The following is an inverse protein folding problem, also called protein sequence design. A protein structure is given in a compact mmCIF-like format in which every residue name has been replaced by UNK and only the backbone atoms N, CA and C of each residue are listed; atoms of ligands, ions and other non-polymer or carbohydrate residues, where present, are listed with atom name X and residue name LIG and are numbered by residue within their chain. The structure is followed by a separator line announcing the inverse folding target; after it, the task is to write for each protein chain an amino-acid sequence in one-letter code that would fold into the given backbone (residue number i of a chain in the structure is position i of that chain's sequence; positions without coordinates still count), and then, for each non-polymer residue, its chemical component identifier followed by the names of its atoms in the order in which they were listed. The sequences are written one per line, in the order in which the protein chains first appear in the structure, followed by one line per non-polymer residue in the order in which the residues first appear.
data_IF_799956004220
#
_entry.id   IF_799956004220
#
_cell.length_a   1.000
_cell.length_b   1.000
_cell.length_c   1.000
_cell.angle_alpha   90.00
_cell.angle_beta   90.00
_cell.angle_gamma   90.00
#
_symmetry.space_group_name_H-M   'P 1'
#
loop_
_entity.id
_entity.type
_entity.pdbx_description
1 polymer ?
#
# COMPACT_ATOMS: atom_id res chain seq x y z
N UNK A 1 -7.56 -56.21 46.71
CA UNK A 1 -6.58 -56.22 46.08
C UNK A 1 -8.05 -56.66 44.37
N UNK A 2 -7.30 -55.38 43.79
CA UNK A 2 -8.14 -55.17 42.80
C UNK A 2 -7.19 -54.10 41.79
N UNK A 3 -7.14 -54.07 40.43
CA UNK A 3 -6.01 -53.57 39.64
C UNK A 3 -6.13 -52.23 38.91
N UNK A 4 -5.09 -51.05 39.29
CA UNK A 4 -5.03 -49.95 38.60
C UNK A 4 -4.86 -49.94 37.00
N UNK A 5 -5.18 -49.88 36.67
CA UNK A 5 -4.65 -49.75 34.85
C UNK A 5 -4.80 -48.08 34.34
N UNK A 6 -3.50 -48.00 34.15
CA UNK A 6 -3.69 -46.46 33.82
C UNK A 6 -3.89 -46.51 32.20
N UNK A 7 -4.34 -45.19 32.18
CA UNK A 7 -4.79 -44.98 30.42
C UNK A 7 -3.58 -43.77 30.29
N UNK A 8 -2.37 -43.54 30.04
CA UNK A 8 -1.33 -43.03 29.46
C UNK A 8 -2.50 -42.58 27.76
N UNK A 9 -2.98 -41.20 28.07
CA UNK A 9 -3.91 -40.55 26.89
C UNK A 9 -1.84 -40.17 25.55
N UNK A 10 -1.93 -40.77 24.70
CA UNK A 10 -1.08 -40.39 24.00
C UNK A 10 -1.46 -39.41 23.24
N UNK A 11 -1.15 -37.82 22.94
CA UNK A 11 -1.21 -36.74 22.43
C UNK A 11 -0.79 -37.10 20.73
N UNK A 12 -2.24 -36.96 19.68
CA UNK A 12 -1.39 -36.74 18.70
C UNK A 12 -0.56 -35.70 18.13
N UNK A 13 0.73 -35.55 18.12
CA UNK A 13 1.20 -35.02 17.33
C UNK A 13 0.71 -34.31 15.73
N UNK A 14 -0.29 -33.78 15.01
CA UNK A 14 -0.93 -33.57 13.94
C UNK A 14 0.47 -32.73 13.37
N UNK A 15 1.17 -33.36 11.89
CA UNK A 15 2.13 -32.72 11.31
C UNK A 15 1.22 -31.75 10.79
N UNK A 16 1.82 -30.78 11.22
CA UNK A 16 2.08 -29.72 10.16
C UNK A 16 1.98 -29.52 8.77
N UNK A 17 1.44 -30.24 7.70
CA UNK A 17 1.92 -29.73 6.74
C UNK A 17 2.44 -28.40 6.16
N UNK A 18 3.02 -28.28 4.86
CA UNK A 18 3.58 -27.24 4.26
C UNK A 18 2.52 -26.23 4.39
N UNK A 19 2.21 -25.05 4.35
CA UNK A 19 1.39 -23.96 4.20
C UNK A 19 1.14 -24.00 2.90
N UNK A 20 0.05 -24.75 2.45
CA UNK A 20 0.07 -24.88 0.81
C UNK A 20 -0.01 -23.26 0.29
N UNK A 21 0.72 -23.05 -0.57
CA UNK A 21 0.83 -21.77 -1.86
C UNK A 21 -0.70 -21.59 -1.71
N UNK A 22 -0.97 -20.01 -1.51
CA UNK A 22 -2.47 -19.80 -1.85
C UNK A 22 -2.67 -20.17 -3.12
N UNK A 23 -3.81 -20.94 -3.38
CA UNK A 23 -4.67 -21.14 -4.68
C UNK A 23 -5.22 -19.94 -5.08
N UNK A 24 -4.66 -19.15 -4.81
CA UNK A 24 -5.52 -17.74 -5.32
C UNK A 24 -5.12 -16.82 -6.87
N UNK A 25 -6.31 -16.75 -7.39
CA UNK A 25 -5.50 -16.16 -8.91
C UNK A 25 -6.47 -14.83 -8.53
N UNK A 26 -5.03 -13.86 -8.29
CA UNK A 26 -5.53 -12.13 -8.39
C UNK A 26 -4.59 -12.07 -9.67
N UNK A 27 -5.26 -10.85 -10.47
CA UNK A 27 -4.68 -10.60 -11.46
C UNK A 27 -3.32 -9.70 -11.45
N UNK A 28 -3.25 -9.17 -10.13
CA UNK A 28 -2.44 -8.36 -9.82
C UNK A 28 -1.71 -8.61 -8.23
N UNK A 29 -1.07 -8.43 -7.62
CA UNK A 29 -0.39 -8.58 -6.07
C UNK A 29 -1.80 -7.66 -5.58
N UNK A 30 -2.46 -8.65 -4.68
CA UNK A 30 -3.61 -8.28 -3.53
C UNK A 30 -4.19 -7.27 -3.99
N UNK A 31 -4.65 -7.80 -5.57
CA UNK A 31 -5.55 -7.10 -6.36
C UNK A 31 -7.02 -6.70 -5.70
N UNK A 32 -7.74 -7.11 -5.16
CA UNK A 32 -8.97 -7.26 -4.46
C UNK A 32 -8.99 -6.37 -2.78
N UNK A 33 -7.93 -6.07 -2.57
CA UNK A 33 -7.15 -5.32 -1.71
C UNK A 33 -6.90 -3.93 -1.98
N UNK A 34 -6.43 -3.54 -3.43
CA UNK A 34 -5.82 -2.64 -3.81
C UNK A 34 -7.14 -1.70 -4.49
N UNK A 35 -8.26 -2.81 -4.54
CA UNK A 35 -9.30 -1.96 -5.25
C UNK A 35 -10.88 -1.88 -4.57
N UNK A 36 -10.27 -1.89 -3.40
CA UNK A 36 -11.84 -2.59 -1.82
C UNK A 36 -12.00 -1.34 -1.72
N UNK A 37 -13.35 -0.65 -1.58
CA UNK A 37 -13.48 0.27 -0.92
C UNK A 37 -14.85 0.29 0.59
N UNK A 38 -14.79 -1.40 0.66
CA UNK A 38 -15.10 -1.85 2.02
C UNK A 38 -14.99 -0.83 3.37
N UNK A 39 -13.68 -0.28 3.50
CA UNK A 39 -12.97 0.63 4.15
C UNK A 39 -13.34 2.00 4.18
N UNK A 40 -14.11 2.47 3.28
CA UNK A 40 -13.71 4.14 2.23
C UNK A 40 -14.60 5.09 3.87
N UNK A 41 -15.82 4.67 4.10
CA UNK A 41 -16.56 5.04 5.59
C UNK A 41 -15.66 4.75 6.95
N UNK A 42 -15.06 4.63 6.80
CA UNK A 42 -14.26 4.45 8.06
C UNK A 42 -13.58 5.46 8.94
N UNK A 43 -13.71 6.41 9.86
CA UNK A 43 -13.36 8.11 9.98
C UNK A 43 -11.57 8.00 10.10
N UNK A 44 -11.20 8.60 9.43
CA UNK A 44 -9.60 8.68 8.85
C UNK A 44 -8.77 8.99 10.05
N UNK A 45 -8.12 8.54 9.79
CA UNK A 45 -6.66 8.74 11.43
C UNK A 45 -5.15 9.84 10.36
N UNK A 46 -4.78 10.64 11.27
CA UNK A 46 -4.11 11.48 10.73
C UNK A 46 -2.97 10.86 10.46
N UNK A 47 -1.83 11.08 9.72
CA UNK A 47 -0.90 10.35 9.34
C UNK A 47 0.28 11.55 8.47
N UNK A 48 1.44 11.31 8.54
CA UNK A 48 2.62 12.07 8.05
C UNK A 48 3.49 10.85 7.00
N UNK A 49 4.05 11.40 5.97
CA UNK A 49 4.96 10.55 4.76
C UNK A 49 5.74 10.45 6.05
N UNK A 50 6.73 11.30 6.83
CA UNK A 50 7.99 11.02 7.88
C UNK A 50 7.36 10.14 8.73
N UNK A 51 5.97 10.23 9.28
CA UNK A 51 5.93 8.74 10.35
C UNK A 51 5.48 7.67 9.51
N UNK A 52 5.72 7.11 8.61
CA UNK A 52 4.94 6.12 7.48
C UNK A 52 6.52 5.67 7.53
N UNK A 53 7.46 6.72 6.51
CA UNK A 53 8.74 6.04 6.59
C UNK A 53 9.93 5.91 7.92
N UNK A 54 9.48 6.48 9.22
CA UNK A 54 10.24 6.44 10.14
C UNK A 54 9.52 5.21 10.74
N UNK A 55 8.63 5.10 11.37
CA UNK A 55 7.49 4.37 12.42
C UNK A 55 6.78 3.30 11.89
N UNK A 56 6.05 3.16 10.78
CA UNK A 56 5.37 1.96 10.48
C UNK A 56 6.08 0.57 10.24
N UNK A 57 6.16 -0.49 10.79
CA UNK A 57 6.61 -1.68 10.94
C UNK A 57 6.13 -2.16 9.67
N UNK A 58 6.98 -2.53 8.64
CA UNK A 58 6.47 -3.28 7.76
C UNK A 58 6.04 -5.11 8.02
N UNK A 59 4.94 -5.39 7.40
CA UNK A 59 4.40 -6.49 7.85
C UNK A 59 4.81 -7.76 6.88
N UNK A 60 4.68 -8.88 7.34
CA UNK A 60 5.46 -10.07 6.69
C UNK A 60 5.23 -10.54 5.88
N UNK A 61 5.16 -9.75 4.89
CA UNK A 61 4.42 -9.79 3.78
C UNK A 61 5.99 -10.04 2.11
N UNK A 62 5.44 -10.68 1.60
CA UNK A 62 6.32 -10.45 0.53
C UNK A 62 5.45 -10.85 -1.27
N UNK A 63 6.19 -10.97 -2.59
CA UNK A 63 5.86 -11.43 -3.66
C UNK A 63 5.35 -12.31 -3.90
N UNK A 64 5.46 -13.42 -3.12
CA UNK A 64 4.56 -14.74 -2.89
C UNK A 64 3.33 -14.49 -2.29
N UNK A 65 2.84 -13.73 -1.42
CA UNK A 65 1.36 -13.07 -0.81
C UNK A 65 0.62 -12.34 -1.27
N UNK A 66 0.10 -12.87 -2.98
CA UNK A 66 -0.60 -12.14 -3.89
C UNK A 66 -2.15 -11.98 -3.31
N UNK A 67 -2.46 -12.97 -2.37
CA UNK A 67 -3.51 -13.25 -1.62
C UNK A 67 -4.09 -12.62 -0.41
N UNK A 68 -2.89 -12.55 0.49
CA UNK A 68 -2.60 -12.25 1.31
C UNK A 68 -3.88 -11.25 2.28
N UNK A 69 -4.93 -11.10 3.26
CA UNK A 69 -5.99 -10.33 3.60
C UNK A 69 -5.27 -8.88 4.19
N UNK A 70 -5.82 -8.39 4.18
CA UNK A 70 -5.52 -6.71 4.73
C UNK A 70 -5.29 -7.40 6.41
N UNK A 71 -3.70 -6.80 7.10
CA UNK A 71 -4.37 -6.75 8.45
C UNK A 71 -3.23 -5.89 9.12
N UNK A 72 -3.36 -5.56 10.36
CA UNK A 72 -2.98 -4.17 11.26
C UNK A 72 -3.60 -2.74 10.89
N UNK A 73 -2.37 -1.89 10.30
CA UNK A 73 -2.73 -1.05 9.74
C UNK A 73 -3.10 -0.76 8.10
N UNK A 74 -3.29 -1.99 7.38
CA UNK A 74 -4.43 -2.11 6.41
C UNK A 74 -5.83 -2.20 6.61
N UNK A 75 -6.00 -2.48 7.78
CA UNK A 75 -7.38 -1.96 8.39
C UNK A 75 -8.06 -0.84 8.45
N UNK A 76 -6.79 -0.20 8.70
CA UNK A 76 -7.41 1.71 8.71
C UNK A 76 -7.10 2.56 7.94
N UNK A 77 -8.00 3.64 8.06
CA UNK A 77 -7.83 4.27 6.70
C UNK A 77 -7.19 5.99 7.30
N UNK A 78 -6.21 6.51 6.04
CA UNK A 78 -5.33 7.62 7.09
C UNK A 78 -5.80 8.40 5.90
N UNK A 79 -5.60 10.21 7.15
CA UNK A 79 -5.69 11.14 6.36
C UNK A 79 -4.01 12.02 6.23
N UNK A 80 -3.67 11.92 5.05
CA UNK A 80 -2.28 12.84 5.22
C UNK A 80 -2.41 14.07 4.21
N UNK A 81 -1.28 15.26 4.53
CA UNK A 81 -1.28 16.20 3.25
C UNK A 81 0.34 16.26 3.18
N UNK A 82 0.51 16.46 1.63
CA UNK A 82 1.78 16.21 0.91
C UNK A 82 2.12 16.74 -0.25
N UNK A 83 3.44 16.71 -0.43
CA UNK A 83 3.49 17.56 -2.17
C UNK A 83 3.95 16.29 -3.41
N UNK A 84 2.90 16.33 -3.97
CA UNK A 84 2.86 15.43 -5.54
C UNK A 84 3.82 16.36 -6.32
N UNK A 85 4.87 15.08 -5.83
CA UNK A 85 5.87 15.24 -6.66
C UNK A 85 5.80 14.85 -8.35
N UNK A 86 5.24 13.73 -8.39
CA UNK A 86 5.39 12.60 -9.71
C UNK A 86 3.85 11.97 -9.90
N UNK A 87 3.11 11.72 -11.16
CA UNK A 87 1.72 11.74 -11.68
C UNK A 87 2.05 10.64 -12.71
N UNK A 88 2.60 9.09 -12.67
CA UNK A 88 2.17 7.92 -13.61
C UNK A 88 0.78 7.46 -13.62
N UNK A 89 0.33 7.82 -14.88
CA UNK A 89 -1.10 7.65 -15.26
C UNK A 89 -0.76 6.25 -16.07
N UNK A 90 0.14 5.73 -16.37
CA UNK A 90 0.81 4.75 -17.59
C UNK A 90 0.71 3.59 -16.86
N UNK A 91 -0.45 3.01 -15.67
CA UNK A 91 0.66 1.57 -15.01
C UNK A 91 -0.45 0.61 -15.78
N UNK A 92 -0.06 -0.81 -15.96
CA UNK A 92 -0.30 -2.09 -16.47
C UNK A 92 -1.73 -2.50 -15.93
N UNK A 93 -2.01 -2.35 -14.59
CA UNK A 93 -2.39 -2.14 -13.48
C UNK A 93 -3.77 -1.47 -13.99
N UNK A 94 -3.47 -0.09 -14.18
CA UNK A 94 -4.39 0.89 -14.66
C UNK A 94 -4.28 1.71 -13.80
N UNK A 95 -4.16 1.84 -12.49
CA UNK A 95 -3.92 2.29 -11.14
C UNK A 95 -2.94 4.13 -11.89
N UNK A 96 -3.36 5.02 -10.97
CA UNK A 96 -3.09 5.95 -11.01
C UNK A 96 -1.62 6.05 -9.86
N UNK A 97 -0.61 5.75 -9.91
CA UNK A 97 0.74 5.95 -9.38
C UNK A 97 1.47 7.32 -8.63
N UNK A 98 1.36 7.64 -7.52
CA UNK A 98 1.85 9.16 -7.38
C UNK A 98 2.48 9.07 -6.03
N UNK A 99 4.09 9.55 -6.65
CA UNK A 99 5.13 9.83 -5.60
C UNK A 99 4.57 11.37 -4.52
N UNK A 100 4.12 10.73 -3.45
CA UNK A 100 4.39 12.07 -2.64
C UNK A 100 5.31 11.95 -1.53
N UNK A 101 5.95 13.90 -1.29
CA UNK A 101 6.61 13.88 -0.03
C UNK A 101 6.13 14.70 0.91
N UNK A 102 6.61 14.62 2.23
CA UNK A 102 6.32 15.55 3.23
C UNK A 102 6.37 16.84 3.23
N UNK A 103 7.26 17.41 2.28
CA UNK A 103 7.81 19.09 2.19
C UNK A 103 8.15 18.70 0.45
N UNK A 104 7.75 20.27 0.16
CA UNK A 104 7.87 20.51 -1.54
C UNK A 104 9.32 20.24 -1.79
N UNK A 105 10.30 20.76 -0.55
CA UNK A 105 11.96 20.69 -1.10
C UNK A 105 12.47 19.07 -0.70
N UNK A 106 11.66 18.51 -0.16
CA UNK A 106 12.04 17.01 0.85
C UNK A 106 13.05 16.47 -0.21
N UNK A 107 13.65 15.09 -0.01
CA UNK A 107 14.56 14.39 -1.09
C UNK A 107 13.53 13.97 -1.69
N UNK A 108 13.78 13.29 -3.30
CA UNK A 108 13.01 12.74 -3.99
C UNK A 108 12.83 11.46 -3.82
N UNK A 109 13.28 10.77 -3.00
CA UNK A 109 13.50 9.32 -2.72
C UNK A 109 12.73 9.31 -1.54
N UNK A 110 13.02 10.47 -0.44
CA UNK A 110 12.08 10.48 0.74
C UNK A 110 10.34 10.83 0.47
N UNK A 111 10.03 9.86 -0.10
CA UNK A 111 8.47 10.19 -0.60
C UNK A 111 7.83 8.46 -0.35
N UNK A 112 6.24 8.50 -0.20
CA UNK A 112 5.62 7.08 -0.42
C UNK A 112 4.79 7.26 -1.33
N UNK A 113 4.41 6.01 -1.77
CA UNK A 113 3.60 5.70 -3.46
C UNK A 113 2.04 6.41 -2.21
N UNK A 114 1.19 6.41 -3.08
CA UNK A 114 -0.60 6.90 -3.00
C UNK A 114 -0.60 6.21 -4.91
N UNK A 115 -1.43 5.59 -4.31
CA UNK A 115 -2.22 4.99 -5.87
C UNK A 115 -3.78 5.15 -5.84
N UNK A 116 -4.53 5.53 -6.81
CA UNK A 116 -5.86 5.75 -7.18
C UNK A 116 -6.12 5.17 -8.43
N UNK A 117 -7.00 3.80 -7.77
CA UNK A 117 -7.57 2.60 -9.01
C UNK A 117 -8.68 3.44 -10.29
N UNK A 118 -8.53 2.44 -11.36
CA UNK A 118 -9.42 2.73 -11.94
C UNK A 118 -10.89 2.97 -11.62
N UNK A 119 -11.27 4.39 -12.38
CA UNK A 119 -12.78 4.61 -12.19
C UNK A 119 -14.05 3.34 -12.35
N UNK A 120 -13.55 2.59 -12.99
CA UNK A 120 -14.53 1.26 -13.47
C UNK A 120 -14.81 0.42 -11.90
N UNK A 121 -13.95 0.66 -11.03
CA UNK A 121 -13.86 0.29 -9.67
C UNK A 121 -14.81 0.81 -8.62
N UNK A 122 -14.69 1.99 -8.75
CA UNK A 122 -15.70 2.54 -7.98
C UNK A 122 -15.90 4.25 -8.93
N UNK A 123 -16.90 5.20 -8.46
CA UNK A 123 -16.70 6.75 -8.76
C UNK A 123 -16.01 7.30 -7.50
N UNK A 124 -15.84 6.48 -6.37
CA UNK A 124 -14.67 7.17 -5.61
C UNK A 124 -13.94 7.50 -6.46
N UNK A 125 -13.10 6.40 -6.88
CA UNK A 125 -11.84 6.85 -7.44
C UNK A 125 -11.81 7.41 -8.94
N UNK A 126 -12.70 7.78 -9.46
CA UNK A 126 -13.18 8.51 -10.55
C UNK A 126 -13.10 10.34 -9.84
N UNK A 127 -13.74 10.21 -9.14
CA UNK A 127 -13.42 11.86 -8.46
C UNK A 127 -12.22 12.49 -7.65
N UNK A 128 -11.43 11.11 -7.47
CA UNK A 128 -9.91 11.34 -7.05
C UNK A 128 -9.59 11.64 -7.84
N UNK A 129 -9.08 11.07 -8.78
CA UNK A 129 -8.68 11.31 -9.71
C UNK A 129 -8.78 12.68 -10.98
N UNK A 130 -9.73 13.03 -11.08
CA UNK A 130 -10.49 14.58 -11.31
C UNK A 130 -10.06 15.78 -10.51
N UNK A 131 -10.11 15.28 -9.36
CA UNK A 131 -9.69 16.23 -8.17
C UNK A 131 -7.83 16.38 -7.92
N UNK A 132 -7.42 15.34 -8.41
CA UNK A 132 -5.97 15.12 -8.57
C UNK A 132 -5.51 15.71 -9.78
N UNK A 133 -6.08 15.84 -11.27
CA UNK A 133 -6.03 16.37 -12.45
C UNK A 133 -6.49 17.72 -12.29
N UNK A 134 -7.22 18.36 -11.64
CA UNK A 134 -7.60 19.64 -11.14
C UNK A 134 -6.16 20.23 -10.90
N UNK A 135 -6.00 19.48 -10.12
CA UNK A 135 -4.68 20.31 -8.93
C UNK A 135 -3.69 20.34 -9.72
N UNK A 136 -3.34 19.37 -10.44
CA UNK A 136 -1.78 19.76 -11.85
C UNK A 136 -2.56 20.30 -12.79
N UNK A 137 -3.74 20.71 -13.22
CA UNK A 137 -3.78 21.49 -14.47
C UNK A 137 -2.96 22.66 -14.69
N UNK A 138 -2.30 22.52 -16.05
CA UNK A 138 -1.40 23.72 -16.16
C UNK A 138 -0.20 24.19 -15.61
N UNK A 139 0.26 22.36 -15.22
CA UNK A 139 1.88 22.64 -14.58
C UNK A 139 2.40 22.06 -15.54
N UNK A 140 3.83 22.11 -15.64
CA UNK A 140 4.48 21.77 -16.76
C UNK A 140 4.85 20.50 -15.74
N UNK A 141 4.70 19.40 -16.58
CA UNK A 141 4.99 17.77 -16.30
C UNK A 141 6.21 17.11 -17.24
N UNK A 142 7.15 17.09 -16.59
CA UNK A 142 8.30 15.99 -17.59
C UNK A 142 8.01 14.65 -18.13
N UNK A 143 8.83 14.22 -19.17
CA UNK A 143 9.12 13.10 -19.39
C UNK A 143 8.94 12.00 -18.22
N UNK A 144 8.35 11.06 -17.96
CA UNK A 144 7.78 10.64 -17.05
C UNK A 144 7.18 10.87 -15.81
N UNK A 145 6.41 11.70 -16.12
CA UNK A 145 5.67 12.14 -14.94
C UNK A 145 5.94 13.16 -13.62
N UNK A 146 6.71 13.80 -13.79
CA UNK A 146 7.72 14.35 -12.60
C UNK A 146 7.23 16.26 -12.70
N UNK A 147 6.48 16.50 -11.95
CA UNK A 147 5.94 17.89 -11.92
C UNK A 147 7.41 18.95 -11.84
N UNK A 148 7.63 19.90 -13.02
CA UNK A 148 8.96 20.40 -12.45
C UNK A 148 8.09 21.80 -11.63
N UNK A 149 7.18 21.38 -10.79
CA UNK A 149 7.18 22.10 -9.08
C UNK A 149 5.91 21.33 -8.25
N UNK A 150 6.67 20.72 -7.38
CA UNK A 150 5.54 19.77 -6.75
C UNK A 150 4.19 20.57 -6.12
N UNK A 151 3.09 20.00 -6.03
CA UNK A 151 1.47 20.45 -5.24
C UNK A 151 1.14 19.87 -4.36
N UNK A 152 0.69 21.13 -3.08
CA UNK A 152 0.21 20.56 -2.16
C UNK A 152 -1.03 20.02 -2.31
N UNK A 153 -1.51 18.66 -1.65
CA UNK A 153 -2.61 17.39 -2.05
C UNK A 153 -3.15 17.03 -0.45
N UNK A 154 -4.24 16.94 -0.26
CA UNK A 154 -4.79 15.99 0.59
C UNK A 154 -5.17 14.34 0.31
N UNK A 155 -4.61 13.36 0.78
CA UNK A 155 -4.80 12.58 0.64
C UNK A 155 -5.68 11.60 1.38
N UNK A 156 -6.82 10.95 1.59
CA UNK A 156 -7.62 9.85 2.36
C UNK A 156 -7.31 8.72 1.72
N UNK A 157 -7.26 7.80 2.30
CA UNK A 157 -7.11 6.05 1.62
C UNK A 157 -6.90 5.40 2.48
N UNK A 158 -7.10 3.93 2.49
CA UNK A 158 -6.83 2.99 3.09
C UNK A 158 -4.93 2.51 3.03
N UNK A 159 -4.30 2.13 4.24
CA UNK A 159 -3.15 1.86 4.31
C UNK A 159 -2.69 0.55 3.44
N UNK A 160 -1.86 0.45 2.59
CA UNK A 160 -1.29 -0.96 1.80
C UNK A 160 0.35 -1.47 1.74
N UNK A 161 0.31 -2.27 2.47
CA UNK A 161 2.05 -2.56 1.90
C UNK A 161 2.18 -3.45 0.55
N UNK A 162 2.75 -2.53 -0.15
CA UNK A 162 3.07 -3.81 -0.83
C UNK A 162 4.61 -4.21 -1.24
N UNK A 163 4.24 -5.69 -0.47
CA UNK A 163 5.19 -6.51 -0.60
C UNK A 163 5.91 -7.31 -1.71
N UNK A 164 5.29 -7.12 -3.12
CA UNK A 164 5.62 -7.20 -4.30
C UNK A 164 7.07 -6.93 -4.89
N UNK A 165 7.33 -5.60 -3.85
CA UNK A 165 8.65 -4.90 -3.96
C UNK A 165 10.21 -5.28 -3.11
N UNK A 166 9.35 -6.81 -1.92
CA UNK A 166 10.22 -6.68 -1.20
C UNK A 166 11.16 -7.39 -1.29
N UNK A 167 12.56 -7.51 -1.68
CA UNK A 167 13.23 -8.04 -2.18
C UNK A 167 13.74 -9.41 -1.19
N UNK A 168 14.14 -10.49 -1.21
CA UNK A 168 14.61 -11.58 -1.36
C UNK A 168 13.22 -12.71 0.56
N UNK A 169 12.18 -12.11 0.01
CA UNK A 169 11.18 -12.56 0.88
C UNK A 169 10.68 -11.89 1.84
N UNK A 170 9.62 -12.46 2.63
CA UNK A 170 8.67 -11.89 3.92
C UNK A 170 9.34 -10.97 4.70
N UNK A 171 10.54 -11.19 5.12
CA UNK A 171 11.31 -10.43 6.20
C UNK A 171 12.68 -9.65 5.69
N UNK A 172 12.69 -9.26 4.75
CA UNK A 172 13.36 -8.50 4.25
C UNK A 172 13.66 -7.30 4.74
N UNK A 173 14.95 -6.89 4.68
CA UNK A 173 14.39 -5.16 4.98
C UNK A 173 14.78 -3.96 3.54
N UNK A 174 14.94 -4.83 2.48
CA UNK A 174 15.51 -4.50 1.54
C UNK A 174 14.28 -4.50 0.54
N UNK A 175 13.94 -3.16 -0.48
CA UNK A 175 13.22 -3.19 -1.49
C UNK A 175 14.17 -3.86 -2.59
N UNK A 176 13.50 -3.90 -3.33
CA UNK A 176 13.97 -4.46 -5.06
C UNK A 176 14.07 -3.33 -5.84
N UNK A 177 13.34 -2.24 -5.49
CA UNK A 177 14.65 -0.77 -5.85
C UNK A 177 12.75 -0.41 -6.97
N UNK A 178 11.91 -1.68 -7.25
CA UNK A 178 11.06 -1.28 -8.82
C UNK A 178 9.76 -0.45 -8.22
N UNK A 179 9.69 -0.11 -6.80
CA UNK A 179 8.47 0.48 -6.32
C UNK A 179 8.48 2.36 -6.65
N UNK A 180 8.71 2.46 -7.96
CA UNK A 180 9.14 3.99 -8.48
C UNK A 180 10.58 4.63 -7.43
N UNK A 181 10.49 5.72 -7.04
CA UNK A 181 11.53 6.17 -7.23
C UNK A 181 11.47 6.15 -5.23
N UNK A 182 10.42 5.84 -4.77
CA UNK A 182 10.16 5.74 -3.17
C UNK A 182 10.76 4.41 -2.84
N UNK A 183 12.26 4.67 -2.38
CA UNK A 183 12.93 2.93 -2.05
C UNK A 183 13.91 3.30 -1.17
N UNK A 184 13.45 4.55 0.12
CA UNK A 184 14.53 4.89 0.85
C UNK A 184 14.51 3.71 1.80
N UNK A 185 13.97 2.65 1.82
CA UNK A 185 13.45 1.27 2.85
C UNK A 185 12.76 0.68 2.79
N UNK A 186 12.91 -0.18 3.24
CA UNK A 186 11.47 -1.33 2.91
C UNK A 186 10.22 -1.00 3.48
N UNK A 187 10.34 0.57 4.54
CA UNK A 187 9.19 0.97 4.88
C UNK A 187 8.61 2.26 4.18
N UNK A 188 9.38 2.52 2.69
CA UNK A 188 8.50 3.03 1.58
C UNK A 188 7.71 1.99 0.94
N UNK A 189 7.72 1.12 1.06
CA UNK A 189 6.70 0.18 0.41
C UNK A 189 5.21 0.16 1.04
N UNK A 190 5.34 0.99 2.41
CA UNK A 190 3.73 1.51 1.92
C UNK A 190 3.31 2.33 1.66
N UNK A 191 1.80 2.45 1.02
CA UNK A 191 1.64 3.03 0.20
C UNK A 191 0.26 3.70 1.20
N UNK A 192 -0.61 4.47 0.49
CA UNK A 192 -1.99 4.61 0.92
C UNK A 192 -2.57 4.20 -0.75
N UNK A 193 -2.90 3.32 -0.38
CA UNK A 193 -3.61 2.29 -1.53
C UNK A 193 -5.08 1.21 -1.31
N UNK A 194 -5.94 1.40 -1.62
CA UNK A 194 -7.00 2.47 -2.33
C UNK A 194 -6.83 3.96 -1.73
N UNK A 195 -6.67 4.98 -2.56
CA UNK A 195 -7.08 6.19 -2.42
C UNK A 195 -8.81 6.46 -2.69
N UNK A 196 -9.29 7.30 -1.41
CA UNK A 196 -10.65 7.39 -1.34
C UNK A 196 -11.28 8.52 -1.66
N UNK A 197 -10.27 9.79 -1.43
CA UNK A 197 -10.55 11.05 -1.67
C UNK A 197 -8.81 11.80 -1.68
N UNK A 198 -8.94 12.80 -2.77
CA UNK A 198 -8.02 13.73 -2.80
C UNK A 198 -8.83 14.87 -3.00
N UNK A 199 -8.15 15.96 -1.72
CA UNK A 199 -8.69 17.27 -1.57
C UNK A 199 -7.67 18.48 -2.37
N UNK A 200 -8.40 19.30 -2.70
CA UNK A 200 -7.23 21.03 -2.07
C UNK A 200 -7.04 21.15 -0.99
N UNK A 201 -5.66 21.58 -0.36
CA UNK A 201 -4.78 21.80 1.09
C UNK A 201 -6.00 23.76 1.37
#
# INVERSE_FOLDING_TARGET
MAVALGAVALAGVLPTGPRGAQRCRQPHYRWAQKIDTSLATLAPQPASAVAILGTWEPPHLGAQDRCAPRAGPELQVYRLTGWVRRVDKVKEDGDWHIELTERADSPVDSCIVVEIPAPRYSPRYGRARATLDSLIAGRTIRRGGALHRPVRAGITGAAFFDGQHRREGRRSDESDGEHGRCNTSVRALWEIHPVYEVTRP
#
